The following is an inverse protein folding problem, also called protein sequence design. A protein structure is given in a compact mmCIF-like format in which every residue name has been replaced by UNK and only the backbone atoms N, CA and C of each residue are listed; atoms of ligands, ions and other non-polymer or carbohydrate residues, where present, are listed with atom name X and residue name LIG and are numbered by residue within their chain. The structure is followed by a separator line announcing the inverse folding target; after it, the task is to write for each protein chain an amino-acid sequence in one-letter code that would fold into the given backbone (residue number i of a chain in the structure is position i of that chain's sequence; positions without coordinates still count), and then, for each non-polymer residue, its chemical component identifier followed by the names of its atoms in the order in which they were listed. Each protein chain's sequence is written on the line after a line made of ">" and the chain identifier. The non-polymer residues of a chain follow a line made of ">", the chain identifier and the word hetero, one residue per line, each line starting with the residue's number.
data_IF_957331184288
#
_entry.id   IF_957331184288
#
_cell.length_a   1.000
_cell.length_b   1.000
_cell.length_c   1.000
_cell.angle_alpha   90.00
_cell.angle_beta   90.00
_cell.angle_gamma   90.00
#
_symmetry.space_group_name_H-M   'P 1'
#
loop_
_entity.id
_entity.type
_entity.pdbx_description
1 polymer ?
#
# COMPACT_ATOMS: atom_id res chain seq x y z
N UNK A 1 -25.84 -4.10 -9.94
CA UNK A 1 -26.06 -4.08 -11.65
C UNK A 1 -24.19 -3.25 -12.03
N UNK A 2 -24.27 -2.22 -11.22
CA UNK A 2 -22.86 -1.62 -11.49
C UNK A 2 -21.51 -2.50 -11.40
N UNK A 3 -21.23 -3.78 -10.37
CA UNK A 3 -19.85 -4.69 -9.93
C UNK A 3 -20.13 -5.61 -11.60
N UNK A 4 -21.86 -5.99 -11.59
CA UNK A 4 -21.74 -7.17 -12.65
C UNK A 4 -21.18 -6.11 -13.99
N UNK A 5 -21.74 -5.37 -14.44
CA UNK A 5 -21.14 -4.38 -15.23
C UNK A 5 -19.10 -4.18 -15.24
N UNK A 6 -19.17 -4.11 -14.39
CA UNK A 6 -17.39 -3.81 -14.17
C UNK A 6 -16.63 -5.33 -14.52
N UNK A 7 -17.66 -6.40 -14.20
CA UNK A 7 -17.18 -7.97 -14.13
C UNK A 7 -16.67 -8.26 -15.94
N UNK A 8 -18.46 -7.70 -16.46
CA UNK A 8 -17.82 -8.20 -18.21
C UNK A 8 -16.99 -7.02 -18.65
N UNK A 9 -17.16 -6.10 -18.24
CA UNK A 9 -15.64 -4.97 -19.21
C UNK A 9 -14.79 -5.99 -18.85
N UNK A 10 -14.15 -6.27 -17.48
CA UNK A 10 -12.46 -6.96 -16.69
C UNK A 10 -12.30 -7.90 -17.52
N UNK A 11 -13.50 -9.10 -18.02
CA UNK A 11 -13.44 -10.27 -18.76
C UNK A 11 -13.12 -10.14 -20.12
N UNK A 12 -13.69 -9.09 -20.46
CA UNK A 12 -13.25 -8.62 -22.45
C UNK A 12 -12.11 -7.88 -22.34
N UNK A 13 -11.16 -7.54 -21.25
CA UNK A 13 -9.93 -6.97 -20.87
C UNK A 13 -9.12 -7.49 -21.39
N UNK A 14 -8.37 -8.25 -22.61
CA UNK A 14 -7.38 -9.02 -22.70
C UNK A 14 -6.36 -8.82 -22.68
N UNK A 15 -5.63 -7.42 -22.59
CA UNK A 15 -4.40 -6.73 -22.43
C UNK A 15 -4.36 -6.51 -20.76
N UNK A 16 -5.34 -6.89 -19.93
CA UNK A 16 -5.54 -6.71 -18.40
C UNK A 16 -4.96 -7.86 -17.69
N UNK A 17 -3.74 -7.67 -17.10
CA UNK A 17 -2.50 -8.90 -16.56
C UNK A 17 -2.49 -9.08 -14.63
N UNK A 18 -3.75 -8.53 -14.31
CA UNK A 18 -3.64 -7.58 -13.20
C UNK A 18 -4.42 -9.13 -12.36
N UNK A 19 -3.26 -9.13 -11.14
CA UNK A 19 -3.78 -10.26 -10.31
C UNK A 19 -5.48 -10.19 -9.83
N UNK A 20 -5.94 -8.92 -9.63
CA UNK A 20 -7.31 -8.68 -9.52
C UNK A 20 -8.43 -9.18 -10.41
N UNK A 21 -7.96 -9.37 -11.99
CA UNK A 21 -8.70 -9.97 -13.38
C UNK A 21 -8.71 -11.62 -13.02
N UNK A 22 -7.24 -11.81 -12.65
CA UNK A 22 -7.26 -12.82 -12.76
C UNK A 22 -7.95 -13.43 -11.42
N UNK A 23 -8.13 -13.42 -10.32
CA UNK A 23 -8.41 -13.96 -9.47
C UNK A 23 -10.50 -13.29 -8.59
N UNK A 24 -10.42 -12.19 -9.72
CA UNK A 24 -12.20 -11.57 -9.31
C UNK A 24 -12.84 -12.34 -10.02
N UNK A 25 -13.34 -14.02 -9.97
CA UNK A 25 -14.45 -14.60 -10.53
C UNK A 25 -15.59 -14.06 -10.07
N UNK A 26 -16.79 -14.59 -11.14
CA UNK A 26 -18.60 -14.61 -10.79
C UNK A 26 -18.69 -15.00 -9.43
N UNK A 27 -18.08 -16.13 -9.12
CA UNK A 27 -18.48 -16.69 -7.67
C UNK A 27 -18.12 -15.85 -6.90
N UNK A 28 -16.97 -15.46 -6.74
CA UNK A 28 -16.61 -14.41 -5.79
C UNK A 28 -17.10 -12.82 -5.63
N UNK A 29 -17.41 -12.32 -6.90
CA UNK A 29 -18.47 -11.09 -6.74
C UNK A 29 -19.70 -11.41 -5.89
N UNK A 30 -20.35 -12.64 -6.22
CA UNK A 30 -21.88 -12.52 -6.04
C UNK A 30 -22.27 -13.21 -4.53
N UNK A 31 -20.86 -14.23 -4.13
CA UNK A 31 -20.50 -13.63 -2.22
C UNK A 31 -20.35 -12.43 -2.15
N UNK A 32 -19.89 -11.93 -2.45
CA UNK A 32 -19.11 -10.50 -2.02
C UNK A 32 -20.01 -9.41 -2.20
N UNK A 33 -20.48 -9.27 -3.18
CA UNK A 33 -20.99 -7.66 -3.99
C UNK A 33 -21.88 -6.70 -2.40
N UNK A 34 -22.45 -7.91 -1.60
CA UNK A 34 -23.34 -7.38 -0.71
C UNK A 34 -22.50 -7.09 0.95
N UNK A 35 -21.35 -7.43 0.98
CA UNK A 35 -20.88 -7.44 1.91
C UNK A 35 -20.54 -5.93 2.58
N UNK A 36 -20.54 -5.82 3.88
CA UNK A 36 -19.85 -4.05 4.01
C UNK A 36 -19.23 -4.55 5.55
N UNK A 37 -18.08 -3.64 5.36
CA UNK A 37 -17.24 -3.72 7.09
C UNK A 37 -17.93 -2.56 7.95
N UNK A 38 -17.38 -2.63 9.40
CA UNK A 38 -18.15 -2.04 10.34
C UNK A 38 -17.88 -0.72 10.37
N UNK A 39 -16.87 0.22 9.16
CA UNK A 39 -16.30 1.22 8.49
C UNK A 39 -17.36 1.71 7.34
N UNK A 40 -18.12 0.87 6.70
CA UNK A 40 -19.01 0.80 5.64
C UNK A 40 -18.18 0.53 4.31
N UNK A 41 -17.20 0.29 4.15
CA UNK A 41 -16.20 -0.41 3.27
C UNK A 41 -16.75 -1.79 2.32
N UNK A 42 -17.17 -1.36 0.92
CA UNK A 42 -17.66 -2.31 0.16
C UNK A 42 -16.49 -3.20 -0.72
N UNK A 43 -16.79 -4.24 -1.37
CA UNK A 43 -16.57 -5.18 -2.67
C UNK A 43 -15.66 -3.63 -3.63
N UNK A 44 -17.02 -2.78 -3.91
CA UNK A 44 -16.14 -1.65 -4.77
C UNK A 44 -15.11 -0.98 -4.44
N UNK A 45 -14.77 -0.81 -2.94
CA UNK A 45 -13.82 0.00 -2.65
C UNK A 45 -12.76 -0.58 -2.64
N UNK A 46 -12.64 -2.23 -2.74
CA UNK A 46 -11.65 -2.68 -2.78
C UNK A 46 -11.27 -2.98 -4.26
N UNK A 47 -12.00 -2.85 -5.17
CA UNK A 47 -11.04 -3.17 -6.49
C UNK A 47 -11.27 -1.55 -7.23
N UNK A 48 -12.35 -0.78 -7.10
CA UNK A 48 -12.13 0.64 -8.00
C UNK A 48 -10.61 1.22 -8.39
N UNK A 49 -9.89 1.11 -8.19
CA UNK A 49 -8.12 0.99 -8.88
C UNK A 49 -8.02 0.34 -9.70
N UNK A 50 -7.74 -0.95 -9.47
CA UNK A 50 -7.45 -1.79 -10.55
C UNK A 50 -8.85 -2.19 -11.62
N UNK A 51 -10.23 -1.56 -11.20
CA UNK A 51 -11.50 -1.64 -12.52
C UNK A 51 -11.24 -0.55 -13.13
N UNK A 52 -10.46 0.78 -12.74
CA UNK A 52 -10.05 1.86 -13.34
C UNK A 52 -9.18 2.03 -13.78
N UNK A 53 -8.11 1.03 -13.57
CA UNK A 53 -6.81 1.06 -14.30
C UNK A 53 -6.52 -0.35 -14.57
N UNK A 54 -6.76 -0.25 -15.58
CA UNK A 54 -6.52 -1.76 -16.17
C UNK A 54 -5.10 -2.87 -16.53
N UNK A 55 -4.52 -1.57 -16.84
CA UNK A 55 -2.71 -2.11 -16.44
C UNK A 55 -2.12 -2.28 -14.82
N UNK A 56 -3.05 -2.15 -13.83
CA UNK A 56 -2.52 -2.39 -12.41
C UNK A 56 -1.98 -3.79 -12.80
N UNK A 57 -0.84 -4.28 -11.92
CA UNK A 57 -0.09 -5.54 -11.34
C UNK A 57 -1.10 -6.13 -10.65
N UNK A 58 -1.48 -5.83 -9.35
CA UNK A 58 -2.38 -6.15 -8.55
C UNK A 58 -3.89 -5.41 -8.68
N UNK A 59 -4.09 -4.88 -8.49
CA UNK A 59 -5.46 -3.88 -8.64
C UNK A 59 -6.41 -3.90 -7.35
N UNK A 60 -5.90 -4.36 -6.22
CA UNK A 60 -7.22 -4.29 -4.58
C UNK A 60 -5.95 -3.25 -3.82
N UNK A 61 -7.14 -2.61 -3.06
CA UNK A 61 -6.59 -2.61 -1.49
C UNK A 61 -8.09 -2.16 -0.74
N UNK A 62 -7.05 -2.17 0.66
CA UNK A 62 -7.91 -2.50 1.73
C UNK A 62 -8.53 -1.10 2.26
N UNK A 63 -9.80 -0.83 1.90
CA UNK A 63 -10.24 0.51 3.38
C UNK A 63 -9.93 0.51 4.30
N UNK A 64 -9.70 -0.99 4.87
CA UNK A 64 -9.93 -0.91 6.49
C UNK A 64 -9.09 -2.57 6.77
N UNK A 65 -8.40 -2.48 8.01
CA UNK A 65 -8.12 -3.47 8.84
C UNK A 65 -9.43 -5.10 8.20
N UNK A 66 -10.49 -4.90 8.55
CA UNK A 66 -11.10 -5.85 8.57
C UNK A 66 -11.67 -6.39 7.46
N UNK A 67 -11.57 -5.33 6.14
CA UNK A 67 -11.64 -5.61 4.69
C UNK A 67 -10.62 -6.87 4.23
N UNK A 68 -9.55 -6.99 5.13
CA UNK A 68 -8.88 -8.66 4.61
C UNK A 68 -9.32 -9.76 5.05
N UNK A 69 -10.11 -9.65 6.51
CA UNK A 69 -10.87 -10.45 6.67
C UNK A 69 -12.52 -11.00 6.53
N UNK A 70 -13.12 -9.62 6.14
CA UNK A 70 -14.37 -9.71 4.67
C UNK A 70 -14.65 -10.59 3.46
N UNK A 71 -13.39 -9.68 2.88
CA UNK A 71 -12.97 -10.42 1.28
C UNK A 71 -11.92 -10.72 1.35
N UNK A 72 -11.76 -12.10 2.44
CA UNK A 72 -10.70 -12.66 2.02
C UNK A 72 -10.65 -13.60 1.03
N UNK A 73 -11.70 -14.51 0.62
CA UNK A 73 -12.18 -14.76 -0.91
C UNK A 73 -11.48 -14.28 -1.92
N UNK A 74 -10.95 -13.41 -2.20
CA UNK A 74 -10.98 -12.52 -3.11
C UNK A 74 -9.16 -12.43 -3.07
N UNK A 75 -8.72 -11.93 -1.48
CA UNK A 75 -7.42 -11.24 -0.79
C UNK A 75 -6.64 -12.42 -0.73
N UNK A 76 -6.74 -13.93 -0.21
CA UNK A 76 -5.99 -14.81 -0.02
C UNK A 76 -5.30 -15.06 -1.89
N UNK A 77 -5.90 -15.55 -2.69
CA UNK A 77 -5.57 -16.23 -4.00
C UNK A 77 -4.55 -14.89 -4.37
N UNK A 78 -4.81 -13.57 -4.21
CA UNK A 78 -3.93 -12.45 -4.64
C UNK A 78 -2.75 -12.84 -3.91
N UNK A 79 -2.93 -12.67 -2.24
CA UNK A 79 -1.58 -12.48 -1.19
C UNK A 79 -0.95 -13.47 -1.66
N UNK A 80 -1.19 -14.79 -2.21
CA UNK A 80 -0.71 -16.14 -2.30
C UNK A 80 0.13 -15.81 -3.23
N UNK A 81 -0.11 -15.71 -4.53
CA UNK A 81 0.21 -15.43 -6.23
C UNK A 81 1.17 -14.58 -5.79
N UNK A 82 0.69 -13.10 -4.96
CA UNK A 82 1.78 -12.03 -5.05
C UNK A 82 2.94 -12.95 -4.36
N UNK A 83 2.89 -13.19 -3.20
CA UNK A 83 4.07 -13.04 -2.38
C UNK A 83 4.54 -15.05 -2.45
N UNK A 84 4.25 -15.50 -3.72
CA UNK A 84 4.78 -16.61 -4.37
C UNK A 84 4.71 -17.65 -3.44
N UNK A 85 3.30 -18.20 -3.24
CA UNK A 85 2.74 -19.41 -1.85
C UNK A 85 2.71 -18.78 -0.90
N UNK A 86 2.39 -17.78 -0.26
CA UNK A 86 1.86 -17.64 1.46
C UNK A 86 0.32 -17.78 1.17
N UNK A 87 0.21 -19.14 1.59
CA UNK A 87 -1.42 -20.03 1.68
C UNK A 87 -2.24 -19.59 2.40
N UNK A 88 -3.56 -19.72 3.04
CA UNK A 88 -4.52 -19.51 3.89
C UNK A 88 -4.33 -19.55 5.37
N UNK A 89 -3.65 -20.69 5.33
CA UNK A 89 -3.02 -21.36 6.43
C UNK A 89 -1.82 -21.01 7.30
N UNK A 90 -0.85 -20.43 6.77
CA UNK A 90 0.82 -19.66 6.71
C UNK A 90 0.02 -18.67 7.87
N UNK A 91 1.21 -17.94 8.12
CA UNK A 91 1.08 -16.90 9.26
C UNK A 91 2.78 -16.66 8.94
N UNK A 92 2.80 -15.04 8.96
CA UNK A 92 3.82 -14.08 8.98
C UNK A 92 4.72 -14.70 9.96
N UNK A 93 5.74 -14.58 10.08
CA UNK A 93 6.78 -14.94 11.03
C UNK A 93 7.00 -13.47 12.30
N UNK A 94 7.26 -13.55 13.00
CA UNK A 94 7.72 -13.12 14.47
C UNK A 94 8.62 -11.84 13.80
N UNK A 95 8.25 -10.44 14.25
CA UNK A 95 8.96 -9.36 14.15
C UNK A 95 10.35 -9.60 14.03
N UNK A 96 11.89 -9.44 12.83
CA UNK A 96 12.77 -9.79 13.34
C UNK A 96 13.66 -8.09 12.59
N UNK A 97 14.17 -7.28 13.22
CA UNK A 97 14.92 -6.36 12.19
C UNK A 97 15.99 -6.22 12.80
N UNK A 98 16.22 -7.71 12.83
CA UNK A 98 18.08 -8.63 12.12
C UNK A 98 19.20 -7.73 12.96
N UNK A 99 19.20 -7.22 14.29
CA UNK A 99 20.50 -6.06 14.90
C UNK A 99 21.44 -7.30 15.46
N UNK A 100 21.35 -8.14 15.24
CA UNK A 100 22.28 -9.08 15.78
C UNK A 100 22.91 -9.60 14.07
N UNK A 101 22.27 -9.48 13.39
CA UNK A 101 22.46 -9.61 12.19
C UNK A 101 23.40 -8.84 11.20
N UNK A 102 23.13 -7.80 11.36
CA UNK A 102 23.97 -6.46 10.53
C UNK A 102 25.23 -6.99 10.15
N UNK A 103 26.22 -7.72 10.89
CA UNK A 103 27.48 -7.92 10.33
C UNK A 103 27.08 -9.18 8.91
N UNK A 104 26.19 -9.78 9.00
CA UNK A 104 25.58 -10.53 7.50
C UNK A 104 25.58 -9.90 6.26
N UNK A 105 25.21 -8.29 6.63
CA UNK A 105 25.32 -7.64 5.37
C UNK A 105 26.20 -7.01 4.75
N UNK A 106 26.63 -7.06 3.38
CA UNK A 106 27.78 -7.23 2.69
C UNK A 106 27.68 -5.99 1.98
N UNK A 107 28.87 -5.17 1.23
CA UNK A 107 29.02 -4.23 0.47
C UNK A 107 28.68 -4.81 -0.71
N UNK A 108 27.55 -4.26 -1.36
CA UNK A 108 26.91 -5.01 -2.50
C UNK A 108 27.56 -4.68 -3.86
N UNK A 109 28.58 -3.61 -4.09
CA UNK A 109 29.56 -3.01 -4.96
C UNK A 109 31.09 -2.58 -4.62
N UNK A 110 31.40 -3.56 -4.27
CA UNK A 110 32.94 -2.94 -3.50
C UNK A 110 33.79 -2.69 -4.56
N UNK A 111 33.70 -2.21 -5.36
CA UNK A 111 34.52 -0.86 -6.47
C UNK A 111 33.65 -0.40 -7.18
N UNK A 112 32.64 -0.22 -6.74
CA UNK A 112 31.75 1.26 -6.81
C UNK A 112 31.09 1.38 -8.54
N UNK A 113 31.14 0.19 -9.22
CA UNK A 113 30.88 0.53 -11.06
C UNK A 113 29.43 0.35 -10.88
N UNK A 114 28.28 0.00 -10.69
CA UNK A 114 27.66 -0.80 -10.43
C UNK A 114 25.77 0.26 -9.60
N UNK A 115 26.45 0.38 -8.53
CA UNK A 115 25.27 1.03 -7.29
C UNK A 115 25.61 2.28 -7.31
N UNK A 116 24.65 3.31 -7.91
CA UNK A 116 24.39 4.75 -7.64
C UNK A 116 24.00 4.81 -6.00
N UNK A 117 22.99 4.27 -5.76
CA UNK A 117 22.25 4.11 -4.19
C UNK A 117 21.82 2.85 -3.70
N UNK A 118 21.33 2.51 -2.18
CA UNK A 118 20.99 1.87 -1.76
C UNK A 118 19.98 2.27 -0.95
N UNK A 119 18.80 2.29 -1.09
CA UNK A 119 17.79 2.59 0.00
C UNK A 119 16.41 1.19 0.12
N UNK A 120 16.65 1.02 1.77
CA UNK A 120 15.38 0.14 2.36
C UNK A 120 14.36 0.95 3.04
N UNK A 121 13.16 0.31 2.93
CA UNK A 121 11.88 1.42 3.37
C UNK A 121 11.11 -0.05 4.12
N UNK A 122 10.07 0.86 5.06
CA UNK A 122 8.99 0.52 5.81
C UNK A 122 7.90 0.80 5.77
N UNK A 123 6.65 0.07 5.87
CA UNK A 123 5.47 0.78 6.35
C UNK A 123 5.19 0.48 7.50
N UNK A 124 4.05 1.51 7.93
CA UNK A 124 3.59 1.36 9.14
C UNK A 124 1.86 1.76 9.22
N UNK A 125 0.84 1.66 9.90
CA UNK A 125 -0.47 1.89 9.41
C UNK A 125 -0.44 2.30 11.33
N UNK A 126 -0.72 3.63 11.95
CA UNK A 126 -0.91 3.95 12.79
C UNK A 126 -2.28 3.22 14.21
N UNK A 127 -1.98 2.37 14.86
CA UNK A 127 -3.35 2.06 15.55
C UNK A 127 -4.61 2.71 16.35
N UNK A 128 -6.19 2.33 15.43
CA UNK A 128 -6.93 3.33 16.08
C UNK A 128 -7.30 4.20 15.00
N UNK A 129 -6.72 4.14 13.47
CA UNK A 129 -7.03 4.70 12.23
C UNK A 129 -7.11 3.72 11.07
N UNK A 130 -7.93 3.67 10.18
CA UNK A 130 -8.14 3.12 9.18
C UNK A 130 -7.17 3.15 8.27
N UNK A 131 -7.18 2.57 6.86
CA UNK A 131 -6.34 2.97 5.42
C UNK A 131 -7.21 3.94 5.07
N UNK A 132 -6.35 4.72 4.20
CA UNK A 132 -6.71 6.17 3.17
C UNK A 132 -8.02 6.37 2.76
N UNK A 133 -8.75 5.17 2.68
CA UNK A 133 -10.30 5.16 1.80
C UNK A 133 -11.37 5.37 2.84
N UNK A 134 -11.13 5.37 4.52
CA UNK A 134 -11.92 5.36 5.44
C UNK A 134 -11.26 6.79 6.25
N UNK A 135 -10.27 7.33 6.22
CA UNK A 135 -10.36 8.55 6.25
C UNK A 135 -10.91 9.71 6.41
N UNK A 136 -11.19 10.54 7.57
CA UNK A 136 -11.57 11.87 7.17
C UNK A 136 -10.36 12.78 6.85
N UNK A 137 -10.25 14.08 6.62
CA UNK A 137 -9.61 14.81 6.95
C UNK A 137 -9.06 15.31 8.28
N UNK A 138 -9.92 15.39 9.47
CA UNK A 138 -9.42 15.64 10.91
C UNK A 138 -8.65 14.17 11.19
N UNK A 139 -8.50 12.63 10.93
CA UNK A 139 -7.57 11.45 11.52
C UNK A 139 -6.78 11.87 10.31
N UNK A 140 -6.51 12.53 9.41
CA UNK A 140 -4.67 13.14 8.80
C UNK A 140 -4.32 13.91 9.52
N UNK A 141 -4.69 15.04 9.59
CA UNK A 141 -4.55 16.06 10.93
C UNK A 141 -4.14 15.57 12.26
N UNK A 142 -5.05 14.88 12.54
CA UNK A 142 -4.73 14.12 13.90
C UNK A 142 -3.43 13.37 13.66
N UNK A 143 -3.27 12.57 12.67
CA UNK A 143 -2.39 11.67 12.68
C UNK A 143 -0.88 12.29 12.08
N UNK A 144 -1.20 13.78 11.14
CA UNK A 144 0.25 14.14 11.17
C UNK A 144 0.60 14.72 12.37
N UNK A 145 0.19 15.57 13.55
CA UNK A 145 0.10 16.07 14.76
C UNK A 145 0.99 14.58 15.59
N UNK A 146 0.47 13.51 15.50
CA UNK A 146 1.02 12.17 16.27
C UNK A 146 1.97 11.82 15.23
N UNK A 147 2.83 12.15 14.52
CA UNK A 147 3.97 11.39 13.67
C UNK A 147 4.44 12.53 13.62
N UNK A 148 4.74 13.79 13.96
CA UNK A 148 5.53 15.05 13.89
C UNK A 148 6.76 14.63 15.36
N UNK A 149 6.03 14.41 15.80
CA UNK A 149 7.11 14.16 17.07
C UNK A 149 8.65 13.48 16.69
N UNK A 150 8.25 12.55 15.58
CA UNK A 150 9.24 12.33 15.11
C UNK A 150 10.81 12.92 14.88
N UNK A 151 10.48 14.10 14.78
CA UNK A 151 11.49 14.95 14.47
C UNK A 151 12.07 15.74 15.92
N UNK A 152 11.66 15.14 16.95
CA UNK A 152 12.00 15.10 18.13
C UNK A 152 12.96 14.26 18.72
N UNK A 153 13.83 13.17 18.04
CA UNK A 153 14.78 12.54 18.07
C UNK A 153 16.23 13.10 18.58
N UNK A 154 16.96 12.69 19.77
CA UNK A 154 17.63 13.14 20.34
C UNK A 154 19.25 12.56 19.55
N UNK A 155 19.18 11.35 18.72
CA UNK A 155 19.99 11.04 18.02
C UNK A 155 19.99 11.75 16.95
N UNK A 156 21.56 12.41 16.68
CA UNK A 156 22.31 13.27 15.94
C UNK A 156 22.25 12.76 14.61
N UNK A 157 21.52 10.96 14.27
CA UNK A 157 21.76 10.45 13.05
C UNK A 157 20.36 10.69 12.36
N UNK A 158 19.42 11.04 12.89
CA UNK A 158 18.27 10.12 12.85
C UNK A 158 17.47 11.78 12.78
N UNK A 159 17.53 13.22 13.78
CA UNK A 159 17.29 14.40 14.25
C UNK A 159 17.25 14.96 12.50
N UNK A 160 15.56 15.17 12.04
CA UNK A 160 15.09 15.56 11.23
C UNK A 160 14.10 16.44 11.83
N UNK A 161 14.27 17.53 10.23
CA UNK A 161 12.43 18.44 10.21
C UNK A 161 11.95 17.91 9.29
N UNK A 162 10.36 18.12 9.92
CA UNK A 162 9.17 18.39 9.65
C UNK A 162 8.68 19.18 8.14
N UNK A 163 8.62 18.53 7.37
CA UNK A 163 7.88 19.48 5.88
C UNK A 163 6.87 19.50 5.51
N UNK A 164 5.72 19.70 6.47
CA UNK A 164 4.62 19.66 5.79
C UNK A 164 3.84 19.98 4.47
N UNK A 165 3.40 19.04 3.58
CA UNK A 165 2.60 19.23 2.01
C UNK A 165 2.11 20.86 2.11
N UNK A 166 1.24 20.79 2.75
CA UNK A 166 0.59 22.28 2.89
C UNK A 166 1.03 23.43 3.07
N UNK A 167 1.22 24.27 2.35
CA UNK A 167 2.17 25.63 2.49
C UNK A 167 3.84 25.37 2.31
N UNK A 168 4.30 23.78 1.75
CA UNK A 168 5.61 23.86 1.50
C UNK A 168 5.60 24.39 -0.32
N UNK A 169 7.14 25.68 0.08
CA UNK A 169 7.09 26.21 -1.64
C UNK A 169 7.44 25.37 -2.05
N UNK A 170 7.28 25.88 -3.86
CA UNK A 170 7.80 25.32 -4.90
C UNK A 170 9.19 24.57 -4.93
N UNK A 171 10.09 25.61 -4.18
CA UNK A 171 11.60 25.54 -4.30
C UNK A 171 12.45 24.01 -3.16
N UNK A 172 11.14 24.39 -2.12
CA UNK A 172 11.79 22.78 -1.05
C UNK A 172 10.63 21.73 -1.87
N UNK A 173 9.61 21.67 -2.37
CA UNK A 173 9.05 20.44 -3.26
C UNK A 173 10.00 20.30 -4.11
N UNK A 174 10.39 21.05 -5.00
CA UNK A 174 11.44 20.59 -6.02
C UNK A 174 12.95 20.18 -5.78
N UNK A 175 13.18 20.76 -4.63
CA UNK A 175 14.59 20.34 -3.91
C UNK A 175 14.12 18.67 -3.52
N UNK A 176 13.11 18.49 -2.96
CA UNK A 176 13.06 16.81 -2.15
C UNK A 176 12.30 16.38 -3.19
N UNK A 177 11.98 16.72 -4.46
CA UNK A 177 11.58 15.42 -5.80
C UNK A 177 13.31 15.19 -6.51
N UNK A 178 14.11 15.98 -6.55
CA UNK A 178 15.03 16.25 -7.49
C UNK A 178 16.73 15.51 -6.32
N UNK A 179 15.83 15.19 -5.09
CA UNK A 179 16.76 14.37 -4.50
C UNK A 179 16.44 12.94 -4.11
N UNK A 180 14.94 12.47 -4.84
CA UNK A 180 14.29 11.56 -4.76
C UNK A 180 13.84 11.32 -3.04
N UNK A 181 13.31 12.34 -2.57
CA UNK A 181 12.48 11.89 -1.20
C UNK A 181 11.53 12.60 -1.02
N UNK A 182 10.42 13.03 -2.02
CA UNK A 182 9.43 13.17 -1.68
C UNK A 182 8.93 11.96 -2.43
N UNK A 183 7.34 11.76 -2.23
CA UNK A 183 6.53 11.03 -2.85
C UNK A 183 5.98 12.04 -3.82
N UNK A 184 5.72 10.94 -5.19
CA UNK A 184 4.90 11.86 -6.13
C UNK A 184 3.60 12.45 -5.88
N UNK A 185 2.96 13.60 -6.36
CA UNK A 185 2.12 14.24 -6.29
C UNK A 185 0.77 13.64 -7.52
N UNK A 186 -0.50 12.94 -7.47
CA UNK A 186 -1.52 12.09 -8.54
C UNK A 186 -0.79 11.01 -8.75
N UNK A 187 -0.81 10.28 -8.37
CA UNK A 187 -0.53 8.85 -8.37
C UNK A 187 -1.97 8.54 -8.44
N UNK A 188 -2.48 7.40 -9.71
CA UNK A 188 -3.75 6.94 -10.81
C UNK A 188 -4.05 5.89 -10.04
N UNK A 189 -3.47 5.09 -9.42
CA UNK A 189 -3.41 3.97 -8.88
C UNK A 189 -3.71 4.00 -7.50
#
# INVERSE_FOLDING_TARGET
>A
MLLLFFFFFFAEAKDCHSLLKKHLSKAIIDELKNKKTKLGATLLDVIQSGVANLDSGVGVYAPDADSYTLFKPLFDPIIEEYHNGFGSNQKQPEIDLGEDKISLLTDLDPEGKYINSTRVRCGRSLQGYPFNPCLTEENYKEMEDKVSFLCGFSDPELKGTYYPLTGMTKDVQKQLIDDHFLFKEGDRY
#
